data_IF_868109062471
#
_entry.id   IF_868109062471
#
_cell.length_a   1.000
_cell.length_b   1.000
_cell.length_c   1.000
_cell.angle_alpha   90.00
_cell.angle_beta   90.00
_cell.angle_gamma   90.00
#
_symmetry.space_group_name_H-M   'P 1'
#
loop_
_entity.id
_entity.type
_entity.pdbx_description
1 polymer ?
#
# COMPACT_ATOMS: atom_id res chain seq x y z
N UNK A 1 -34.58 -36.67 60.20
CA UNK A 1 -34.54 -35.42 58.84
C UNK A 1 -33.20 -35.98 58.41
N UNK A 2 -33.25 -36.32 56.89
CA UNK A 2 -31.78 -36.32 56.42
C UNK A 2 -31.42 -34.91 55.58
N UNK A 3 -30.34 -34.21 55.71
CA UNK A 3 -29.88 -33.01 55.61
C UNK A 3 -28.69 -33.69 54.25
N UNK A 4 -28.82 -33.10 52.96
CA UNK A 4 -28.18 -33.04 52.15
C UNK A 4 -27.11 -32.30 51.96
N UNK A 5 -26.08 -31.85 52.11
CA UNK A 5 -24.94 -31.36 51.54
C UNK A 5 -24.96 -31.27 50.24
N UNK A 6 -24.51 -30.12 50.04
CA UNK A 6 -24.51 -29.13 48.27
C UNK A 6 -23.16 -29.39 48.46
N UNK A 7 -22.55 -29.92 47.80
CA UNK A 7 -20.63 -29.13 47.52
C UNK A 7 -20.60 -28.60 46.49
N UNK A 8 -20.77 -27.15 46.82
CA UNK A 8 -20.66 -26.56 45.34
C UNK A 8 -18.45 -26.30 44.82
N UNK A 9 -18.68 -27.13 43.77
CA UNK A 9 -16.98 -27.12 43.48
C UNK A 9 -17.16 -26.13 42.55
N UNK A 10 -16.34 -24.93 42.49
CA UNK A 10 -16.11 -23.46 42.02
C UNK A 10 -14.88 -24.20 41.09
N UNK A 11 -14.71 -24.37 39.93
CA UNK A 11 -14.04 -24.68 38.79
C UNK A 11 -13.20 -23.34 38.48
N UNK A 12 -12.66 -22.74 39.07
CA UNK A 12 -11.84 -21.31 38.65
C UNK A 12 -11.06 -21.98 37.35
N UNK A 13 -11.33 -21.54 36.17
CA UNK A 13 -10.50 -21.53 34.98
C UNK A 13 -9.71 -20.05 35.04
N UNK A 14 -8.56 -20.21 35.59
CA UNK A 14 -7.67 -19.48 35.43
C UNK A 14 -7.04 -19.29 34.11
N UNK A 15 -8.14 -18.43 32.87
CA UNK A 15 -7.70 -17.83 31.89
C UNK A 15 -5.83 -17.29 31.70
N UNK A 16 -5.46 -18.00 31.76
CA UNK A 16 -3.82 -16.83 31.43
C UNK A 16 -3.79 -16.46 29.87
N UNK A 17 -3.58 -15.10 30.05
CA UNK A 17 -3.64 -14.37 28.76
C UNK A 17 -2.50 -15.30 28.17
N UNK A 18 -2.68 -15.82 26.59
CA UNK A 18 -2.03 -16.84 25.99
C UNK A 18 -1.47 -15.59 25.44
N UNK A 19 -0.10 -15.25 25.37
CA UNK A 19 0.86 -14.16 24.63
C UNK A 19 0.80 -14.90 23.01
N UNK A 20 0.81 -14.06 22.10
CA UNK A 20 0.33 -14.78 20.98
C UNK A 20 2.11 -14.76 20.63
N UNK A 21 2.42 -15.64 19.99
CA UNK A 21 4.16 -15.75 19.88
C UNK A 21 4.10 -15.18 18.68
N UNK A 22 5.38 -14.15 18.68
CA UNK A 22 5.72 -13.37 17.22
C UNK A 22 6.23 -14.34 16.33
N UNK A 23 5.12 -14.43 15.28
CA UNK A 23 5.43 -15.25 14.08
C UNK A 23 6.22 -14.33 13.47
N UNK A 24 8.11 -13.86 13.48
CA UNK A 24 8.84 -13.49 13.30
C UNK A 24 8.88 -13.68 11.40
N UNK A 25 8.20 -13.73 10.89
CA UNK A 25 8.09 -13.45 9.26
C UNK A 25 10.03 -12.62 9.43
N UNK A 26 10.63 -13.58 8.65
CA UNK A 26 12.18 -12.89 8.47
C UNK A 26 12.29 -11.98 7.33
N UNK A 27 11.78 -10.33 7.99
CA UNK A 27 11.92 -9.49 7.01
C UNK A 27 13.28 -9.34 6.35
N UNK A 28 13.76 -9.52 5.41
CA UNK A 28 15.29 -8.79 5.02
C UNK A 28 15.66 -7.55 5.46
N UNK A 29 17.20 -7.51 6.01
CA UNK A 29 17.85 -6.74 6.90
C UNK A 29 18.06 -5.86 5.97
N UNK A 30 17.14 -4.77 6.41
CA UNK A 30 17.38 -3.06 5.92
C UNK A 30 15.86 -3.04 4.74
N UNK A 31 15.04 -3.80 4.89
CA UNK A 31 13.68 -3.49 4.73
C UNK A 31 12.88 -2.68 5.87
N UNK A 32 11.94 -1.71 4.79
CA UNK A 32 10.71 -0.87 5.50
C UNK A 32 9.78 -1.57 5.64
N UNK A 33 9.17 -1.38 6.75
CA UNK A 33 7.40 -1.95 6.71
C UNK A 33 6.85 -1.23 6.68
N UNK A 34 5.64 -0.90 5.95
CA UNK A 34 4.49 0.33 5.48
C UNK A 34 3.78 -0.57 6.71
N UNK A 35 3.72 -0.57 7.96
CA UNK A 35 2.42 -0.50 9.22
C UNK A 35 1.85 0.63 9.19
N UNK A 36 0.50 0.38 9.56
CA UNK A 36 -0.46 1.38 9.80
C UNK A 36 0.15 1.97 11.17
N UNK A 37 0.72 1.65 11.46
CA UNK A 37 0.95 2.04 13.48
C UNK A 37 1.88 3.65 12.87
N UNK A 38 2.98 3.06 12.00
CA UNK A 38 3.83 3.95 11.35
C UNK A 38 3.35 5.45 10.74
N UNK A 39 2.11 5.25 9.96
CA UNK A 39 2.10 5.75 8.67
C UNK A 39 0.38 5.85 8.26
N UNK A 40 0.06 5.42 9.36
CA UNK A 40 -1.71 5.26 9.33
C UNK A 40 -2.27 4.85 8.13
N UNK A 41 -3.52 4.43 7.85
CA UNK A 41 -4.28 4.16 6.76
C UNK A 41 -3.73 4.71 5.90
N UNK A 42 -2.70 3.95 4.98
CA UNK A 42 -2.07 4.39 3.73
C UNK A 42 -2.89 4.72 2.31
N UNK A 43 -2.63 6.27 1.91
CA UNK A 43 -3.75 6.36 0.90
C UNK A 43 -2.94 6.64 -0.30
N UNK A 44 -3.58 6.58 -1.38
CA UNK A 44 -3.65 6.59 -2.62
C UNK A 44 -3.25 8.61 -2.80
N UNK A 45 -2.22 9.32 -3.36
CA UNK A 45 -2.27 10.84 -3.17
C UNK A 45 -2.90 11.49 -4.01
N UNK A 46 -3.28 10.51 -5.10
CA UNK A 46 -4.14 10.94 -6.25
C UNK A 46 -4.37 9.91 -7.16
N UNK A 47 -5.95 9.19 -6.78
CA UNK A 47 -6.30 8.46 -8.07
C UNK A 47 -6.05 8.81 -9.79
N UNK A 48 -5.31 8.16 -10.70
CA UNK A 48 -5.60 8.37 -12.09
C UNK A 48 -4.49 7.89 -12.74
N UNK A 49 -4.84 7.98 -14.55
CA UNK A 49 -4.03 7.47 -15.02
C UNK A 49 -2.22 7.73 -15.08
N UNK A 50 -1.14 6.64 -14.78
CA UNK A 50 0.07 7.00 -15.00
C UNK A 50 0.59 7.33 -16.53
N UNK A 51 0.48 8.91 -16.55
CA UNK A 51 1.16 9.34 -18.22
C UNK A 51 2.75 9.44 -18.02
N UNK A 52 3.98 8.93 -17.33
CA UNK A 52 5.11 8.62 -17.27
C UNK A 52 5.46 8.14 -15.76
N UNK A 53 6.05 7.05 -16.48
CA UNK A 53 7.10 6.37 -15.10
C UNK A 53 8.00 6.47 -14.35
N UNK A 54 8.59 6.19 -13.71
CA UNK A 54 10.11 6.40 -12.56
C UNK A 54 11.06 5.41 -13.39
N UNK A 55 12.37 5.97 -14.07
CA UNK A 55 13.25 5.21 -14.25
C UNK A 55 14.03 6.14 -15.50
N UNK A 56 15.23 5.78 -16.20
CA UNK A 56 16.35 6.91 -16.73
C UNK A 56 15.10 7.43 -17.80
N UNK A 57 15.63 8.22 -18.86
CA UNK A 57 15.10 8.83 -19.62
C UNK A 57 16.26 9.63 -20.35
N UNK A 58 16.99 8.56 -21.72
CA UNK A 58 17.97 9.05 -21.61
C UNK A 58 19.54 8.82 -20.93
N UNK A 59 20.17 10.28 -20.78
CA UNK A 59 20.75 10.38 -19.72
C UNK A 59 19.87 11.22 -18.72
N UNK A 60 18.90 11.41 -18.53
CA UNK A 60 18.09 12.78 -17.38
C UNK A 60 17.60 11.12 -16.78
N UNK A 61 17.48 11.00 -15.54
CA UNK A 61 16.62 10.67 -14.35
C UNK A 61 15.29 11.17 -14.17
N UNK A 62 14.04 10.32 -14.15
CA UNK A 62 12.61 10.65 -14.07
C UNK A 62 12.83 9.74 -12.66
N UNK A 63 12.53 10.78 -11.32
CA UNK A 63 12.82 10.92 -9.91
C UNK A 63 11.55 10.54 -9.31
N UNK A 64 10.08 10.48 -9.95
CA UNK A 64 8.83 10.15 -9.15
C UNK A 64 7.72 9.45 -10.63
N UNK A 65 7.05 9.64 -10.46
CA UNK A 65 5.66 8.67 -11.27
C UNK A 65 4.89 9.83 -11.66
N UNK A 66 4.25 10.31 -13.07
CA UNK A 66 3.89 11.21 -13.64
C UNK A 66 2.11 11.21 -13.38
N UNK A 67 1.10 11.58 -12.67
CA UNK A 67 -0.49 11.15 -12.79
C UNK A 67 -0.77 11.91 -13.12
N UNK A 68 -2.10 11.71 -13.90
CA UNK A 68 -2.73 12.83 -14.46
C UNK A 68 -4.04 13.30 -13.25
N UNK A 69 -3.90 14.53 -13.47
CA UNK A 69 -4.89 14.84 -12.92
C UNK A 69 -5.53 16.41 -13.90
N UNK A 70 -6.67 17.16 -13.12
CA UNK A 70 -6.97 18.19 -13.48
C UNK A 70 -6.52 19.46 -12.45
N UNK A 71 -6.64 20.32 -13.06
CA UNK A 71 -6.19 22.01 -12.20
C UNK A 71 -7.08 21.99 -11.13
N UNK A 72 -6.16 22.03 -9.51
CA UNK A 72 -7.44 22.38 -8.67
C UNK A 72 -7.77 21.12 -8.00
N UNK A 73 -7.81 20.16 -8.59
CA UNK A 73 -7.89 18.54 -8.08
C UNK A 73 -7.37 18.39 -6.44
N UNK A 74 -8.18 18.29 -5.57
CA UNK A 74 -6.97 17.85 -4.05
C UNK A 74 -6.23 16.67 -4.52
N UNK A 75 -5.30 16.97 -3.47
CA UNK A 75 -4.06 15.98 -3.27
C UNK A 75 -3.93 15.77 -2.20
N UNK A 76 -3.48 14.35 -1.36
CA UNK A 76 -3.59 14.23 0.14
C UNK A 76 -2.05 13.42 0.04
N UNK A 77 -1.87 13.84 1.68
CA UNK A 77 -1.01 12.77 2.24
C UNK A 77 -0.70 11.59 1.88
N UNK A 78 -0.30 10.42 1.42
CA UNK A 78 0.17 8.96 1.19
C UNK A 78 0.50 8.39 2.72
N UNK A 79 0.42 8.95 3.37
CA UNK A 79 1.09 8.56 4.97
C UNK A 79 1.20 9.97 5.61
N UNK A 80 1.05 9.43 7.27
CA UNK A 80 0.74 10.06 8.26
C UNK A 80 2.46 10.49 7.99
N UNK A 81 2.84 11.84 9.01
CA UNK A 81 4.36 12.58 8.78
C UNK A 81 4.15 13.81 9.20
N UNK A 82 5.13 15.07 8.58
CA UNK A 82 5.35 16.04 8.79
C UNK A 82 5.73 16.76 7.86
N UNK A 83 5.52 17.94 7.80
CA UNK A 83 5.51 18.58 6.26
C UNK A 83 6.84 19.34 6.65
N UNK A 84 8.16 19.00 5.77
CA UNK A 84 9.26 19.89 5.59
C UNK A 84 9.57 20.91 4.85
N UNK A 85 9.38 20.50 3.37
CA UNK A 85 9.10 22.01 1.92
C UNK A 85 7.47 22.04 2.07
N UNK A 86 6.98 23.50 1.97
CA UNK A 86 5.61 23.94 1.68
C UNK A 86 5.97 25.25 0.41
N UNK A 87 6.67 25.28 -0.71
CA UNK A 87 6.99 26.49 -1.08
C UNK A 87 7.21 26.44 -2.74
N UNK A 88 7.39 27.43 -3.26
CA UNK A 88 8.07 27.49 -4.62
C UNK A 88 9.36 26.40 -4.38
N UNK A 89 10.19 25.49 -5.45
CA UNK A 89 11.18 24.89 -5.69
C UNK A 89 11.58 24.89 -6.82
N UNK A 90 12.99 25.31 -7.32
CA UNK A 90 13.11 25.23 -8.68
C UNK A 90 12.67 23.69 -9.47
N UNK A 91 12.51 23.56 -10.74
CA UNK A 91 12.48 22.12 -11.49
C UNK A 91 10.85 22.09 -11.03
N UNK A 92 10.92 21.94 -9.51
CA UNK A 92 9.20 21.02 -9.23
C UNK A 92 7.80 22.24 -8.86
N UNK A 93 8.11 23.30 -8.69
CA UNK A 93 7.30 24.00 -9.07
C UNK A 93 6.75 24.89 -7.54
N UNK A 94 5.57 24.79 -7.48
CA UNK A 94 5.00 24.56 -6.13
C UNK A 94 5.07 23.03 -5.21
N UNK A 95 5.98 22.79 -3.96
CA UNK A 95 6.07 21.63 -3.84
C UNK A 95 5.43 21.80 -2.08
N UNK A 96 5.08 20.54 -2.29
CA UNK A 96 5.28 19.82 -0.89
C UNK A 96 6.14 18.71 -0.56
N UNK A 97 6.74 18.58 0.30
CA UNK A 97 7.14 17.13 1.38
C UNK A 97 7.04 17.08 2.03
N UNK A 98 6.68 15.53 2.82
CA UNK A 98 6.42 14.85 3.66
C UNK A 98 7.47 14.04 4.35
N UNK A 99 8.01 14.12 5.40
CA UNK A 99 8.91 13.11 6.42
C UNK A 99 8.24 12.13 7.12
N UNK A 100 7.99 10.34 6.97
CA UNK A 100 7.68 9.98 7.55
C UNK A 100 8.68 9.06 8.45
N UNK A 101 7.99 8.00 9.41
CA UNK A 101 8.60 7.34 9.94
C UNK A 101 9.70 6.39 8.93
N UNK A 102 10.57 5.49 9.43
CA UNK A 102 11.65 4.90 9.12
C UNK A 102 12.62 5.44 7.65
N UNK A 103 12.46 6.84 7.56
CA UNK A 103 13.29 7.64 6.53
C UNK A 103 13.09 8.09 4.89
N UNK A 104 11.72 7.69 5.17
CA UNK A 104 10.71 7.95 3.78
C UNK A 104 10.28 9.31 4.30
N UNK A 105 10.59 9.57 2.97
CA UNK A 105 9.70 11.03 1.90
C UNK A 105 9.04 11.43 0.72
N UNK A 106 8.32 11.42 0.91
CA UNK A 106 7.21 11.56 -0.44
C UNK A 106 7.24 13.65 -0.86
N UNK A 107 7.11 13.54 -2.16
CA UNK A 107 7.49 14.56 -2.70
C UNK A 107 5.82 14.78 -3.47
N UNK A 108 5.37 16.13 -3.48
CA UNK A 108 4.26 16.90 -4.47
C UNK A 108 4.26 17.80 -5.00
N UNK A 109 4.63 17.64 -6.06
CA UNK A 109 4.80 18.63 -7.31
C UNK A 109 4.22 18.26 -8.09
N UNK A 110 4.66 19.90 -8.95
CA UNK A 110 3.99 20.72 -9.63
C UNK A 110 2.34 21.68 -9.41
N UNK A 111 2.05 21.61 -7.90
CA UNK A 111 0.96 22.16 -7.53
C UNK A 111 0.41 23.60 -7.79
N UNK A 112 -0.95 23.76 -7.82
CA UNK A 112 -1.65 24.96 -8.02
C UNK A 112 -1.75 25.84 -6.73
N UNK A 113 -1.71 25.12 -5.89
CA UNK A 113 -1.77 25.72 -4.53
C UNK A 113 -1.37 24.62 -3.69
N UNK A 114 -0.60 25.24 -2.63
CA UNK A 114 -0.38 24.46 -1.55
C UNK A 114 -1.39 24.84 -0.09
N UNK A 115 -1.92 24.10 0.40
CA UNK A 115 -2.73 24.63 1.60
C UNK A 115 -2.32 23.85 3.29
N UNK A 116 -0.82 23.06 2.96
CA UNK A 116 -0.32 23.43 4.69
C UNK A 116 1.18 23.67 4.50
N UNK A 117 1.54 24.08 5.78
CA UNK A 117 2.73 24.81 5.95
C UNK A 117 3.61 23.88 6.75
N UNK A 118 5.17 24.34 6.45
CA UNK A 118 5.75 23.75 7.02
C UNK A 118 6.18 23.45 8.73
N UNK A 119 6.31 22.09 9.18
CA UNK A 119 6.54 21.90 10.65
C UNK A 119 5.24 21.06 11.06
N UNK A 120 4.01 21.56 9.68
CA UNK A 120 2.57 20.77 10.20
C UNK A 120 2.60 19.09 10.18
N UNK A 121 2.66 18.70 11.04
CA UNK A 121 1.55 17.67 11.20
C UNK A 121 0.90 17.28 10.17
N UNK A 122 0.66 15.96 9.67
CA UNK A 122 -0.18 15.53 8.06
C UNK A 122 -0.74 14.39 8.19
N UNK A 123 -2.12 13.35 8.81
CA UNK A 123 -2.71 12.69 8.41
C UNK A 123 -2.92 12.25 7.22
N UNK A 124 -2.44 10.77 7.01
CA UNK A 124 -2.56 9.87 5.55
C UNK A 124 -4.25 10.52 5.13
N UNK A 125 -4.05 10.91 3.73
CA UNK A 125 -5.75 11.01 3.45
C UNK A 125 -6.05 12.57 3.79
N UNK A 126 -5.20 13.32 4.50
CA UNK A 126 -4.99 14.76 4.77
C UNK A 126 -5.00 15.64 3.48
N UNK A 127 -5.73 16.86 2.95
CA UNK A 127 -5.45 17.01 1.66
C UNK A 127 -3.91 18.59 1.94
N UNK A 128 -3.06 18.38 0.98
CA UNK A 128 -2.12 19.16 1.55
C UNK A 128 -1.83 19.59 0.44
N UNK A 129 -2.89 20.07 -0.94
CA UNK A 129 -2.56 21.09 -2.12
C UNK A 129 -3.62 20.31 -3.03
N UNK A 130 -3.25 21.74 -4.04
CA UNK A 130 -4.49 21.33 -5.17
C UNK A 130 -3.77 21.09 -6.36
N UNK A 131 -3.49 19.76 -7.70
CA UNK A 131 -3.17 19.95 -8.68
C UNK A 131 -3.04 20.81 -9.82
N UNK A 132 -1.80 20.78 -10.66
CA UNK A 132 -1.63 21.85 -11.06
C UNK A 132 -0.23 21.40 -12.57
N UNK A 133 0.29 22.65 -12.54
CA UNK A 133 1.24 22.74 -13.69
C UNK A 133 2.66 23.77 -13.51
N UNK A 134 2.66 23.81 -12.45
CA UNK A 134 4.02 24.98 -11.66
C UNK A 134 5.06 24.30 -11.81
N UNK A 135 5.93 24.92 -12.09
CA UNK A 135 7.54 24.70 -12.24
C UNK A 135 7.81 23.81 -14.22
N UNK A 136 8.41 22.73 -14.05
CA UNK A 136 9.09 22.14 -14.96
C UNK A 136 7.43 20.97 -15.71
N UNK A 137 6.72 21.74 -15.63
CA UNK A 137 5.91 20.58 -15.92
C UNK A 137 5.00 21.07 -17.61
N UNK A 138 5.24 19.68 -18.34
CA UNK A 138 4.70 19.79 -19.97
C UNK A 138 2.98 19.57 -19.86
N UNK A 139 2.43 19.32 -18.67
CA UNK A 139 1.04 19.18 -18.71
C UNK A 139 0.31 19.25 -17.26
N UNK A 140 -0.85 19.40 -17.24
CA UNK A 140 -1.44 19.51 -15.67
C UNK A 140 -1.43 17.78 -15.21
N UNK A 141 -0.54 17.40 -14.10
CA UNK A 141 -0.39 16.06 -13.42
C UNK A 141 0.37 16.74 -11.66
N UNK A 142 0.15 15.58 -11.24
CA UNK A 142 0.98 15.63 -9.91
C UNK A 142 2.05 14.63 -10.27
N UNK A 143 3.45 15.20 -10.09
CA UNK A 143 4.79 14.42 -10.17
C UNK A 143 4.92 14.08 -8.26
N UNK A 144 4.77 12.85 -8.61
CA UNK A 144 5.04 11.91 -7.60
C UNK A 144 6.04 11.42 -7.35
N UNK A 145 6.85 11.70 -6.09
CA UNK A 145 8.15 10.92 -5.30
C UNK A 145 8.16 9.87 -4.22
N UNK A 146 8.57 8.57 -4.03
CA UNK A 146 8.54 7.96 -2.85
C UNK A 146 10.25 8.52 -2.48
N UNK A 147 10.97 8.50 -1.60
CA UNK A 147 12.04 8.51 -1.23
C UNK A 147 12.44 7.86 0.31
N UNK A 148 13.90 7.10 0.16
CA UNK A 148 13.73 6.01 0.99
C UNK A 148 15.67 6.65 1.80
N UNK A 149 15.83 7.20 2.56
CA UNK A 149 16.68 7.96 2.84
C UNK A 149 17.32 8.69 2.30
N UNK A 150 16.69 9.54 1.54
CA UNK A 150 17.16 10.67 0.42
C UNK A 150 17.20 9.84 -0.74
N UNK A 151 17.07 8.76 -1.20
CA UNK A 151 17.37 7.83 -2.83
C UNK A 151 15.75 7.95 -2.98
N UNK A 152 15.25 8.69 -4.66
CA UNK A 152 14.32 8.10 -5.06
C UNK A 152 13.80 6.66 -5.21
N UNK A 153 13.02 6.05 -5.44
CA UNK A 153 12.39 4.62 -5.72
C UNK A 153 11.29 4.81 -6.59
N UNK A 154 10.96 3.58 -7.32
CA UNK A 154 9.46 3.31 -7.69
C UNK A 154 8.68 3.66 -7.16
N UNK A 155 7.58 4.75 -7.38
CA UNK A 155 5.85 4.70 -6.27
C UNK A 155 5.41 3.79 -6.87
N UNK A 156 5.45 3.29 -8.02
CA UNK A 156 4.74 1.39 -8.59
C UNK A 156 5.10 0.71 -7.95
N UNK A 157 5.79 0.75 -7.21
CA UNK A 157 5.88 -0.59 -6.69
C UNK A 157 4.76 -0.84 -4.69
N UNK A 158 4.41 0.36 -4.48
CA UNK A 158 4.36 0.53 -3.33
C UNK A 158 2.05 0.89 -3.89
N UNK A 159 2.24 1.73 -4.77
CA UNK A 159 0.84 2.26 -4.60
C UNK A 159 0.52 1.82 -6.57
N UNK A 160 -0.81 1.17 -7.02
CA UNK A 160 -1.53 1.74 -8.01
C UNK A 160 -2.24 2.22 -7.89
N UNK A 161 -1.48 3.61 -8.81
CA UNK A 161 -2.58 5.17 -8.77
C UNK A 161 -3.91 5.22 -9.58
N UNK A 162 -4.15 3.73 -10.53
CA UNK A 162 -5.36 3.54 -11.55
C UNK A 162 -6.26 2.77 -10.88
N UNK A 163 -5.93 1.55 -10.31
CA UNK A 163 -6.72 0.97 -9.34
C UNK A 163 -7.01 1.12 -8.13
N UNK A 164 -6.85 1.61 -7.68
CA UNK A 164 -6.98 2.83 -6.13
C UNK A 164 -6.34 1.56 -4.88
N UNK A 165 -5.45 0.67 -5.27
CA UNK A 165 -4.74 0.09 -4.41
C UNK A 165 -3.29 -0.16 -4.12
N UNK A 166 -2.37 -1.05 -3.12
CA UNK A 166 -1.23 -1.47 -2.62
C UNK A 166 -0.82 -2.35 -2.79
N UNK A 167 0.51 -2.38 -3.68
CA UNK A 167 1.20 -3.21 -4.04
C UNK A 167 2.16 -4.05 -3.25
N UNK A 168 2.55 -3.22 -2.30
CA UNK A 168 3.94 -4.04 -1.14
C UNK A 168 3.26 -3.20 -0.19
N UNK A 169 3.39 -4.09 1.03
CA UNK A 169 3.76 -3.80 2.88
C UNK A 169 5.31 -3.94 2.97
N UNK A 170 6.34 -3.82 2.19
CA UNK A 170 7.67 -3.79 2.52
C UNK A 170 7.89 -3.04 1.06
N UNK A 171 9.37 -2.41 1.57
CA UNK A 171 10.14 -1.66 1.00
C UNK A 171 11.29 -2.02 0.97
N UNK A 172 12.31 -2.82 -0.32
CA UNK A 172 13.95 -2.52 -0.07
C UNK A 172 14.43 -1.42 -0.13
N UNK A 173 15.51 -1.07 1.01
CA UNK A 173 16.03 0.31 0.71
C UNK A 173 16.95 0.03 -0.67
N UNK A 174 17.42 1.11 -1.82
CA UNK A 174 18.09 1.35 -2.05
C UNK A 174 20.16 1.37 -1.76
N UNK A 175 20.01 0.93 -0.57
CA UNK A 175 21.32 1.30 0.26
C UNK A 175 22.34 -0.21 0.73
N UNK A 176 21.47 -1.25 0.16
CA UNK A 176 22.33 -2.76 0.11
C UNK A 176 22.78 -2.92 -1.10
N UNK A 177 24.11 -2.84 -1.80
CA UNK A 177 24.13 -3.49 -2.89
C UNK A 177 25.12 -4.64 -2.17
N UNK A 178 24.14 -5.71 -1.85
CA UNK A 178 24.73 -6.92 -1.64
C UNK A 178 24.51 -7.41 -2.92
N UNK A 179 25.06 -8.43 -3.36
CA UNK A 179 24.96 -8.85 -5.44
C UNK A 179 23.87 -9.87 -5.37
N UNK A 180 22.76 -9.95 -5.40
CA UNK A 180 21.91 -10.47 -6.23
C UNK A 180 21.98 -10.27 -7.63
N UNK A 181 22.23 -10.81 -8.21
CA UNK A 181 22.17 -10.84 -9.57
C UNK A 181 20.65 -10.62 -10.32
N UNK A 182 21.12 -9.80 -11.03
CA UNK A 182 19.97 -10.12 -12.04
C UNK A 182 19.89 -10.99 -13.17
N UNK A 183 19.35 -12.24 -12.72
CA UNK A 183 19.18 -13.18 -14.01
C UNK A 183 17.60 -13.94 -14.25
N UNK A 184 17.50 -12.66 -15.64
CA UNK A 184 16.08 -12.51 -16.76
C UNK A 184 16.86 -13.90 -17.23
N UNK A 185 16.26 -15.07 -17.20
CA UNK A 185 16.16 -16.63 -18.00
C UNK A 185 15.04 -17.22 -17.74
N UNK A 186 13.96 -17.41 -18.48
CA UNK A 186 12.86 -18.86 -18.37
C UNK A 186 13.65 -19.83 -18.63
N UNK A 187 13.13 -20.83 -17.62
CA UNK A 187 12.42 -21.60 -18.76
C UNK A 187 11.28 -21.91 -17.98
N UNK A 188 10.18 -22.49 -19.16
CA UNK A 188 9.57 -23.99 -19.26
C UNK A 188 9.63 -24.98 -18.03
N UNK A 189 8.22 -25.81 -18.53
CA UNK A 189 7.83 -26.37 -17.61
C UNK A 189 8.76 -28.13 -17.33
N UNK A 190 8.74 -28.47 -16.08
CA UNK A 190 8.19 -29.65 -16.15
C UNK A 190 8.22 -30.69 -14.49
N UNK A 191 6.85 -30.53 -13.82
CA UNK A 191 6.41 -31.40 -13.09
C UNK A 191 7.23 -31.85 -11.43
N UNK A 192 6.37 -31.91 -10.64
CA UNK A 192 5.91 -32.50 -9.35
C UNK A 192 7.92 -32.55 -8.39
N UNK A 193 7.21 -32.74 -7.30
CA UNK A 193 6.54 -32.62 -5.66
C UNK A 193 6.87 -33.04 -4.46
N UNK A 194 6.41 -32.53 -3.70
CA UNK A 194 5.42 -31.91 -3.04
C UNK A 194 5.97 -31.32 -1.25
N UNK A 195 5.20 -30.55 -0.63
CA UNK A 195 4.04 -30.04 0.21
C UNK A 195 4.30 -29.08 0.59
N UNK A 196 2.57 -28.29 0.51
CA UNK A 196 1.73 -28.26 1.36
C UNK A 196 1.69 -27.68 3.00
N UNK A 197 1.19 -26.27 3.11
CA UNK A 197 0.79 -26.11 4.12
C UNK A 197 -0.63 -25.41 3.69
N UNK A 198 -1.51 -26.48 4.40
CA UNK A 198 -3.02 -25.94 3.56
C UNK A 198 -3.77 -24.69 5.10
N UNK A 199 -4.31 -23.64 3.70
CA UNK A 199 -5.51 -23.07 3.80
C UNK A 199 -6.48 -23.60 3.61
N UNK A 200 -7.16 -23.77 4.14
CA UNK A 200 -8.86 -24.88 3.97
C UNK A 200 -9.59 -23.55 2.69
N UNK A 201 -9.17 -23.49 1.44
CA UNK A 201 -9.78 -22.89 0.58
C UNK A 201 -11.42 -22.95 0.79
N UNK A 202 -12.27 -22.03 1.39
CA UNK A 202 -13.44 -22.29 1.57
C UNK A 202 -14.40 -21.83 0.62
N UNK A 203 -15.69 -22.12 0.33
CA UNK A 203 -16.41 -21.50 -0.63
C UNK A 203 -17.45 -20.49 0.03
N UNK A 204 -17.26 -19.05 -0.88
CA UNK A 204 -18.02 -18.14 -0.46
C UNK A 204 -19.05 -17.86 -2.13
N UNK A 205 -20.69 -18.31 -1.46
CA UNK A 205 -21.32 -17.62 -2.40
C UNK A 205 -21.87 -16.43 -2.66
N UNK A 206 -21.75 -15.44 -3.75
CA UNK A 206 -21.87 -14.15 -3.35
C UNK A 206 -23.39 -14.07 -3.73
N UNK A 207 -23.69 -12.91 -2.65
CA UNK A 207 -25.10 -12.32 -2.30
C UNK A 207 -25.31 -11.26 -3.11
N UNK A 208 -26.78 -10.84 -2.99
CA UNK A 208 -27.47 -9.33 -3.28
C UNK A 208 -26.64 -8.59 -2.33
N UNK A 209 -25.34 -7.81 -3.64
CA UNK A 209 -24.74 -6.41 -2.86
C UNK A 209 -23.32 -7.17 -2.29
N UNK A 210 -23.01 -7.81 -2.44
CA UNK A 210 -21.37 -8.04 -2.46
C UNK A 210 -20.38 -7.93 -3.85
N UNK A 211 -19.24 -7.49 -3.26
CA UNK A 211 -18.85 -6.86 -4.15
C UNK A 211 -17.07 -7.93 -4.14
N UNK A 212 -16.28 -7.62 -5.07
CA UNK A 212 -14.69 -8.11 -4.90
C UNK A 212 -13.91 -7.49 -3.79
N UNK A 213 -14.17 -5.97 -3.67
CA UNK A 213 -14.03 -5.21 -2.10
C UNK A 213 -14.50 -6.42 -1.07
N UNK A 214 -15.99 -6.31 -1.22
CA UNK A 214 -16.72 -6.01 0.48
C UNK A 214 -16.77 -7.62 0.52
N UNK A 215 -16.12 -8.82 -0.36
CA UNK A 215 -15.94 -10.15 -0.26
C UNK A 215 -14.13 -10.05 0.37
N UNK A 216 -13.37 -9.81 -0.29
CA UNK A 216 -11.80 -9.28 -0.03
C UNK A 216 -11.78 -8.77 1.39
N UNK A 217 -12.54 -7.92 1.67
CA UNK A 217 -12.40 -7.09 3.37
C UNK A 217 -13.30 -8.48 4.11
N UNK A 218 -14.52 -9.04 3.99
CA UNK A 218 -14.84 -10.06 4.90
C UNK A 218 -14.00 -11.14 5.10
N UNK A 219 -12.89 -11.43 4.31
CA UNK A 219 -12.07 -12.50 4.48
C UNK A 219 -10.34 -12.25 4.48
N UNK A 220 -10.54 -11.05 4.90
CA UNK A 220 -9.15 -10.55 5.31
C UNK A 220 -7.97 -10.37 3.96
N UNK A 221 -8.42 -11.08 2.80
CA UNK A 221 -7.45 -10.98 1.82
C UNK A 221 -7.56 -9.77 0.91
N UNK A 222 -6.82 -10.07 -0.44
CA UNK A 222 -6.55 -8.71 -1.66
C UNK A 222 -7.60 -9.19 -2.43
N UNK A 223 -8.07 -8.52 -3.17
CA UNK A 223 -8.66 -8.84 -4.39
C UNK A 223 -8.23 -9.54 -5.24
N UNK A 224 -6.99 -9.00 -5.86
CA UNK A 224 -6.09 -10.21 -6.45
C UNK A 224 -6.07 -11.53 -6.26
N UNK A 225 -6.14 -11.93 -4.81
CA UNK A 225 -5.87 -13.07 -4.36
C UNK A 225 -7.11 -14.10 -4.27
N UNK A 226 -8.72 -13.43 -4.31
CA UNK A 226 -9.85 -13.49 -4.75
C UNK A 226 -10.06 -13.86 -6.18
N UNK A 227 -9.31 -13.05 -7.33
CA UNK A 227 -9.20 -12.90 -8.63
C UNK A 227 -7.96 -14.80 -8.73
N UNK A 228 -7.31 -14.55 -8.24
CA UNK A 228 -6.08 -15.97 -8.64
C UNK A 228 -7.00 -16.73 -8.34
N UNK A 229 -7.59 -17.27 -6.95
CA UNK A 229 -7.88 -18.82 -6.49
C UNK A 229 -9.51 -18.54 -7.48
N UNK A 230 -9.35 -17.63 -7.91
CA UNK A 230 -11.02 -18.47 -8.85
C UNK A 230 -11.06 -17.66 -10.47
N UNK A 231 -9.67 -17.85 -11.07
CA UNK A 231 -9.62 -17.36 -12.24
C UNK A 231 -10.16 -16.31 -12.73
N UNK A 232 -10.78 -15.34 -12.32
CA UNK A 232 -11.68 -13.96 -12.58
C UNK A 232 -10.77 -12.70 -12.37
N UNK A 233 -11.06 -11.86 -13.34
CA UNK A 233 -10.23 -10.36 -13.27
C UNK A 233 -11.16 -9.90 -11.73
N UNK A 234 -10.26 -8.27 -11.82
CA UNK A 234 -11.25 -7.66 -11.22
C UNK A 234 -12.18 -6.58 -11.41
N UNK A 235 -11.96 -7.25 -12.94
CA UNK A 235 -13.30 -6.09 -13.71
C UNK A 235 -14.33 -7.56 -14.05
N UNK A 236 -14.12 -8.46 -14.20
CA UNK A 236 -15.23 -9.74 -13.50
C UNK A 236 -16.35 -9.50 -12.77
N UNK A 237 -17.68 -9.23 -13.78
CA UNK A 237 -19.18 -9.07 -13.08
C UNK A 237 -19.50 -10.06 -11.83
N UNK A 238 -19.66 -9.97 -10.77
CA UNK A 238 -20.33 -10.95 -9.79
C UNK A 238 -21.15 -11.59 -10.23
N UNK A 239 -21.70 -12.73 -9.81
CA UNK A 239 -23.43 -13.19 -10.68
C UNK A 239 -24.00 -13.59 -9.21
N UNK A 240 -25.02 -13.34 -8.82
CA UNK A 240 -25.90 -13.04 -7.65
C UNK A 240 -25.67 -14.76 -7.88
N UNK A 241 -25.65 -15.72 -6.59
CA UNK A 241 -25.18 -16.91 -6.46
C UNK A 241 -24.01 -17.93 -7.06
N UNK A 242 -22.83 -17.15 -7.99
CA UNK A 242 -21.52 -17.77 -8.03
C UNK A 242 -20.96 -18.25 -6.75
N UNK A 243 -20.15 -19.11 -7.14
CA UNK A 243 -19.47 -19.51 -5.87
C UNK A 243 -17.94 -18.94 -5.85
N UNK A 244 -17.43 -18.43 -4.70
CA UNK A 244 -16.27 -18.29 -5.04
C UNK A 244 -15.51 -19.04 -3.87
N UNK A 245 -13.85 -19.21 -4.71
CA UNK A 245 -13.00 -19.93 -3.66
C UNK A 245 -12.86 -18.55 -2.97
N UNK A 246 -12.27 -18.63 -1.57
CA UNK A 246 -11.88 -17.71 -0.54
C UNK A 246 -10.77 -18.74 0.62
N UNK A 247 -9.82 -18.01 1.20
CA UNK A 247 -9.14 -18.67 2.00
C UNK A 247 -10.10 -18.63 3.26
#
# INVERSE_FOLDING_TARGET
MKSFTILFLFIAFACTPIIAQNDTVSIPQGAIQLTPELYGEMCIPFQGKVISKFGPRGSRMHTGTDIKLAKGDTVVSAFDGTVNIAAPHYGYGLLVTVEHAQGITTYYSHLSKILVKKGQTIKAGEVLGLGGSTGRATTTHLHFEVRVNGKPINAQQIFDFENNSFLARHIVSPSQKNSIKTSATEPETQIASAQSTSSETKSHKVQKGDTLYSIAKRYGVTISHICELNNITVRSILSIGQTLLVP
#
